data_IF_590288383562
#
_entry.id   IF_590288383562
#
_cell.length_a   1.000
_cell.length_b   1.000
_cell.length_c   1.000
_cell.angle_alpha   90.00
_cell.angle_beta   90.00
_cell.angle_gamma   90.00
#
_symmetry.space_group_name_H-M   'P 1'
#
loop_
_entity.id
_entity.type
_entity.pdbx_description
1 polymer ?
#
# COMPACT_ATOMS: atom_id res chain seq x y z
N UNK A 1 28.15 32.09 47.71
CA UNK A 1 28.48 32.00 46.39
C UNK A 1 27.83 30.41 46.15
N UNK A 2 26.72 29.86 46.71
CA UNK A 2 27.09 28.31 46.79
C UNK A 2 25.40 27.80 46.13
N UNK A 3 24.62 29.32 46.58
CA UNK A 3 23.03 28.92 45.89
C UNK A 3 22.65 29.43 44.92
N UNK A 4 22.77 30.00 44.05
CA UNK A 4 23.40 30.72 42.39
C UNK A 4 23.80 29.26 41.77
N UNK A 5 24.42 28.81 42.05
CA UNK A 5 25.03 27.55 41.13
C UNK A 5 24.04 26.29 41.02
N UNK A 6 23.75 26.28 42.34
CA UNK A 6 22.25 24.81 42.33
C UNK A 6 21.31 25.40 41.96
N UNK A 7 20.89 26.69 41.72
CA UNK A 7 19.54 27.22 41.31
C UNK A 7 20.00 26.65 39.68
N UNK A 8 20.68 27.36 38.65
CA UNK A 8 21.04 27.26 37.63
C UNK A 8 21.61 25.52 37.32
N UNK A 9 22.06 24.87 37.89
CA UNK A 9 21.72 23.51 37.77
C UNK A 9 20.72 22.74 37.95
N UNK A 10 19.43 23.29 39.04
CA UNK A 10 18.30 23.03 39.04
C UNK A 10 17.49 22.85 37.29
N UNK A 11 17.46 24.46 37.33
CA UNK A 11 17.01 25.00 35.88
C UNK A 11 17.10 23.90 34.56
N UNK A 12 18.70 23.79 34.48
CA UNK A 12 19.13 23.11 33.47
C UNK A 12 18.53 21.71 33.44
N UNK A 13 19.22 21.06 34.57
CA UNK A 13 18.29 19.36 34.88
C UNK A 13 16.90 19.96 34.45
N UNK A 14 15.92 20.68 35.01
CA UNK A 14 14.13 20.85 34.18
C UNK A 14 14.18 20.85 33.07
N UNK A 15 15.35 22.01 32.42
CA UNK A 15 15.23 21.78 30.94
C UNK A 15 15.07 20.76 30.09
N UNK A 16 16.71 19.95 30.75
CA UNK A 16 16.97 18.41 30.38
C UNK A 16 15.43 17.45 30.46
N UNK A 17 14.74 17.98 31.27
CA UNK A 17 13.33 16.70 30.87
C UNK A 17 12.85 17.67 30.66
N UNK A 18 12.49 18.77 30.76
CA UNK A 18 11.49 18.99 29.88
C UNK A 18 11.13 19.27 28.57
N UNK A 19 12.70 19.49 27.93
CA UNK A 19 13.28 19.06 26.25
C UNK A 19 12.66 17.85 26.03
N UNK A 20 13.80 16.46 26.62
CA UNK A 20 13.29 15.37 26.80
C UNK A 20 11.77 14.51 26.81
N UNK A 21 10.63 15.12 27.87
CA UNK A 21 9.63 14.79 27.85
C UNK A 21 8.86 15.39 26.48
N UNK A 22 8.98 16.49 25.73
CA UNK A 22 8.68 16.69 24.58
C UNK A 22 9.28 15.81 23.06
N UNK A 23 10.27 15.40 23.26
CA UNK A 23 10.97 14.88 22.37
C UNK A 23 10.22 13.41 22.62
N UNK A 24 9.98 12.72 23.90
CA UNK A 24 9.61 11.55 23.89
C UNK A 24 7.68 11.46 23.83
N UNK A 25 7.09 12.42 23.74
CA UNK A 25 6.02 12.92 23.44
C UNK A 25 5.69 12.80 21.96
N UNK A 26 6.63 13.54 21.24
CA UNK A 26 6.51 13.44 19.43
C UNK A 26 7.14 11.98 19.21
N UNK A 27 7.94 11.65 20.02
CA UNK A 27 8.19 10.30 19.09
C UNK A 27 6.52 9.50 19.43
N UNK A 28 6.00 9.05 20.21
CA UNK A 28 5.17 8.73 20.61
C UNK A 28 3.72 9.20 19.95
N UNK A 29 3.84 10.37 19.41
CA UNK A 29 2.67 10.62 18.35
C UNK A 29 3.05 10.14 17.18
N UNK A 30 4.42 10.56 16.58
CA UNK A 30 4.88 9.71 15.60
C UNK A 30 4.67 8.20 15.00
N UNK A 31 4.70 7.36 15.99
CA UNK A 31 4.45 6.06 16.40
C UNK A 31 3.07 5.77 16.27
N UNK A 32 2.60 6.42 16.82
CA UNK A 32 0.61 6.69 16.93
C UNK A 32 0.23 7.32 15.75
N UNK A 33 0.79 7.79 14.64
CA UNK A 33 0.25 8.40 13.59
C UNK A 33 1.03 7.11 12.66
N UNK A 34 1.65 6.36 12.26
CA UNK A 34 3.01 5.25 11.96
C UNK A 34 1.78 4.02 12.29
N UNK A 35 1.63 3.48 13.40
CA UNK A 35 0.39 2.74 13.92
C UNK A 35 -0.80 2.79 12.96
N UNK A 36 -1.61 3.71 12.90
CA UNK A 36 -2.67 3.67 11.68
C UNK A 36 -3.01 3.11 10.92
N UNK A 37 -1.79 2.90 10.08
CA UNK A 37 -1.13 2.08 8.76
C UNK A 37 -1.51 0.63 8.87
N UNK A 38 -2.59 -0.19 8.51
CA UNK A 38 -2.33 -1.59 9.16
C UNK A 38 -1.88 -2.46 7.81
N UNK A 39 -1.83 -2.32 6.70
CA UNK A 39 -1.53 -2.53 5.65
C UNK A 39 -0.31 -1.78 4.95
N UNK A 40 1.27 -2.27 4.96
CA UNK A 40 2.07 -1.39 4.51
C UNK A 40 3.07 -2.45 3.45
N UNK A 41 3.23 -1.84 2.16
CA UNK A 41 4.33 -2.03 1.50
C UNK A 41 4.95 -1.75 1.52
N UNK A 42 6.49 -0.96 1.47
CA UNK A 42 7.33 -0.22 0.82
C UNK A 42 6.91 0.03 -1.08
N UNK A 43 7.25 1.09 -1.29
CA UNK A 43 7.28 1.78 -2.65
C UNK A 43 8.77 1.34 -3.08
N UNK A 44 9.04 0.45 -3.55
CA UNK A 44 10.42 0.05 -4.33
C UNK A 44 10.78 0.67 -5.53
N UNK A 45 12.03 1.30 -5.11
CA UNK A 45 13.02 2.20 -5.78
C UNK A 45 13.98 1.76 -6.96
N UNK A 46 14.59 1.63 -7.35
CA UNK A 46 15.52 0.77 -8.05
C UNK A 46 16.96 1.30 -8.16
N UNK A 47 17.75 0.56 -6.85
CA UNK A 47 18.94 0.82 -6.83
C UNK A 47 19.92 1.05 -7.60
N UNK A 48 19.76 -0.47 -8.49
CA UNK A 48 21.23 -0.33 -9.50
C UNK A 48 20.10 -2.01 -10.59
N UNK A 49 20.18 -1.81 -11.59
CA UNK A 49 20.18 -2.81 -12.83
C UNK A 49 21.14 -3.30 -14.05
N UNK A 50 21.13 -4.64 -14.37
CA UNK A 50 21.91 -4.71 -15.16
C UNK A 50 21.55 -5.53 -16.38
N UNK A 51 21.63 -5.63 -17.50
CA UNK A 51 20.97 -6.29 -18.44
C UNK A 51 22.41 -7.00 -18.93
N UNK A 52 22.06 -8.21 -18.72
CA UNK A 52 22.80 -9.50 -19.01
C UNK A 52 22.64 -10.26 -20.75
N UNK A 53 23.36 -10.81 -20.83
CA UNK A 53 23.14 -11.82 -22.04
C UNK A 53 22.59 -11.35 -23.24
N UNK A 54 23.20 -9.93 -23.64
CA UNK A 54 22.60 -9.35 -24.89
C UNK A 54 21.19 -8.70 -24.98
N UNK A 55 21.51 -8.60 -23.28
CA UNK A 55 19.25 -8.06 -22.84
C UNK A 55 18.33 -9.30 -22.94
N UNK A 56 18.90 -10.24 -23.18
CA UNK A 56 17.79 -11.53 -22.78
C UNK A 56 17.66 -11.92 -21.49
N UNK A 57 17.94 -11.25 -20.56
CA UNK A 57 17.95 -11.23 -18.97
C UNK A 57 18.65 -10.08 -18.46
N UNK A 58 17.42 -9.68 -17.31
CA UNK A 58 17.53 -8.35 -16.27
C UNK A 58 17.65 -8.67 -15.19
N UNK A 59 18.59 -8.01 -14.55
CA UNK A 59 19.06 -8.48 -12.89
C UNK A 59 18.82 -6.75 -12.27
N UNK A 60 17.69 -6.91 -11.06
CA UNK A 60 17.57 -5.23 -10.86
C UNK A 60 17.68 -5.86 -9.43
N UNK A 61 18.90 -4.62 -8.72
CA UNK A 61 18.37 -4.27 -7.33
C UNK A 61 17.31 -3.32 -6.73
N UNK A 62 16.60 -3.68 -6.06
CA UNK A 62 15.03 -2.86 -5.40
C UNK A 62 15.70 -2.44 -4.17
N UNK A 63 15.56 -1.05 -3.54
CA UNK A 63 15.41 -0.69 -2.25
C UNK A 63 13.96 -0.11 -2.21
N UNK A 64 13.97 -0.39 -0.28
CA UNK A 64 12.25 -0.08 0.20
C UNK A 64 13.02 1.30 0.55
N UNK A 65 13.87 1.96 0.52
CA UNK A 65 14.09 3.14 1.18
C UNK A 65 14.10 3.07 2.68
N UNK A 66 13.60 4.73 2.55
CA UNK A 66 14.03 5.15 4.54
C UNK A 66 12.22 4.13 4.86
N UNK A 67 11.31 3.69 4.12
CA UNK A 67 10.03 3.23 4.32
C UNK A 67 10.02 1.79 5.64
N UNK A 68 11.30 1.01 5.14
CA UNK A 68 11.81 0.07 5.63
C UNK A 68 12.11 0.45 7.14
N UNK A 69 12.82 1.10 7.41
CA UNK A 69 13.33 1.29 9.09
C UNK A 69 12.07 2.10 9.57
N UNK A 70 11.45 2.43 9.06
CA UNK A 70 9.39 2.94 9.24
C UNK A 70 9.36 1.72 9.92
N UNK A 71 8.69 0.95 9.35
CA UNK A 71 8.40 -0.40 9.11
C UNK A 71 8.83 -0.85 9.94
N UNK A 72 10.47 -1.33 10.33
CA UNK A 72 10.94 -2.02 11.42
C UNK A 72 10.55 -1.22 12.90
N UNK A 73 10.54 -0.21 12.47
CA UNK A 73 10.54 0.61 14.39
C UNK A 73 9.04 -0.25 14.49
N UNK A 74 7.90 0.36 14.04
CA UNK A 74 6.29 0.53 14.22
C UNK A 74 6.82 -1.16 14.56
N UNK A 75 6.93 -2.57 14.21
CA UNK A 75 7.00 -3.51 14.05
C UNK A 75 7.54 -4.09 15.95
N UNK A 76 8.60 -3.13 15.84
CA UNK A 76 9.33 -3.72 17.23
C UNK A 76 8.36 -3.65 18.75
N UNK A 77 7.20 -3.06 18.56
CA UNK A 77 6.45 -3.18 19.48
C UNK A 77 5.48 -4.24 18.63
N UNK A 78 4.88 -5.52 19.08
CA UNK A 78 4.27 -6.61 18.50
C UNK A 78 3.12 -5.95 17.50
N UNK A 79 3.64 -6.20 16.61
CA UNK A 79 2.79 -5.96 15.14
C UNK A 79 1.49 -6.09 15.79
N UNK A 80 0.30 -5.16 15.60
CA UNK A 80 -1.21 -5.90 15.53
C UNK A 80 -1.70 -5.80 14.33
N UNK A 81 -0.85 -5.76 12.98
CA UNK A 81 -1.25 -5.87 11.89
C UNK A 81 0.17 -6.47 10.66
N UNK A 82 -0.42 -7.01 9.69
CA UNK A 82 0.24 -6.67 8.93
C UNK A 82 1.07 -5.99 7.76
N UNK A 83 2.62 -6.23 8.20
CA UNK A 83 3.08 -5.57 7.48
C UNK A 83 4.36 -5.89 6.57
N UNK A 84 4.20 -6.13 5.34
CA UNK A 84 5.12 -6.57 3.82
C UNK A 84 6.25 -6.43 4.13
N UNK A 85 7.26 -6.94 4.76
CA UNK A 85 9.25 -6.12 4.82
C UNK A 85 9.71 -6.74 3.32
N UNK A 86 9.10 -7.95 3.39
CA UNK A 86 9.71 -8.65 2.37
C UNK A 86 9.25 -9.31 1.15
N UNK A 87 8.28 -8.95 0.37
CA UNK A 87 7.76 -9.51 -0.82
C UNK A 87 7.84 -7.81 -1.93
N UNK A 88 9.37 -8.40 -2.91
CA UNK A 88 9.05 -8.09 -4.25
C UNK A 88 8.41 -8.68 -4.58
N UNK A 89 7.16 -8.66 -4.65
CA UNK A 89 5.71 -9.24 -4.91
C UNK A 89 5.77 -8.36 -6.11
N UNK A 90 6.22 -8.06 -7.14
CA UNK A 90 6.25 -7.63 -8.75
C UNK A 90 5.72 -8.71 -9.54
N UNK A 91 5.05 -8.28 -10.56
CA UNK A 91 4.82 -9.39 -11.78
C UNK A 91 5.39 -9.03 -12.41
N UNK A 92 6.19 -10.26 -13.58
CA UNK A 92 7.42 -10.11 -14.51
C UNK A 92 6.67 -10.52 -15.47
N UNK A 93 6.34 -9.91 -16.92
CA UNK A 93 5.93 -10.53 -17.73
C UNK A 93 7.27 -10.57 -19.30
N UNK A 94 7.23 -10.55 -20.33
CA UNK A 94 8.48 -10.65 -21.38
C UNK A 94 8.83 -9.61 -21.50
N UNK A 95 8.07 -8.35 -21.70
CA UNK A 95 8.45 -6.77 -21.79
C UNK A 95 7.62 -6.22 -20.59
N UNK A 96 7.31 -6.41 -19.54
CA UNK A 96 6.61 -5.79 -18.63
C UNK A 96 7.28 -5.76 -17.22
N UNK A 97 7.58 -5.14 -16.17
CA UNK A 97 7.56 -5.62 -14.54
C UNK A 97 6.91 -4.71 -14.40
N UNK A 98 6.30 -5.12 -13.36
CA UNK A 98 5.19 -4.40 -12.57
C UNK A 98 5.76 -4.26 -10.71
N UNK A 99 5.69 -3.22 -10.46
CA UNK A 99 5.87 -3.43 -8.83
C UNK A 99 4.55 -2.58 -8.19
N UNK A 100 3.86 -3.47 -6.74
CA UNK A 100 2.64 -2.86 -6.60
C UNK A 100 3.45 -1.77 -5.01
N UNK A 101 2.20 -1.19 -4.62
CA UNK A 101 3.32 -0.82 -3.53
C UNK A 101 1.54 0.12 -2.78
N UNK A 102 1.78 -0.16 -0.98
CA UNK A 102 0.23 0.64 -0.74
C UNK A 102 0.84 1.27 0.75
N UNK A 103 0.07 1.72 1.11
CA UNK A 103 0.39 1.90 3.02
C UNK A 103 -1.66 2.68 2.97
N UNK A 104 -2.36 1.54 3.44
CA UNK A 104 -3.85 1.69 4.19
C UNK A 104 -3.85 1.34 5.14
N UNK A 105 -4.92 2.24 5.67
CA UNK A 105 -5.53 1.99 7.35
C UNK A 105 -6.32 0.95 7.64
N UNK A 106 -6.89 0.23 5.99
CA UNK A 106 -8.27 -0.80 6.28
C UNK A 106 -7.09 -1.91 5.48
N UNK A 107 -7.44 -3.39 5.98
CA UNK A 107 -6.86 -4.54 5.06
C UNK A 107 -7.86 -4.53 3.99
N UNK A 108 -7.20 -4.87 2.52
CA UNK A 108 -7.32 -5.30 1.34
C UNK A 108 -7.51 -6.45 1.64
N UNK A 109 -8.56 -7.41 0.33
CA UNK A 109 -9.39 -8.88 0.31
C UNK A 109 -7.65 -9.91 0.28
N UNK A 110 -6.33 -9.18 0.05
CA UNK A 110 -4.86 -9.85 -0.37
C UNK A 110 -4.45 -10.68 0.87
N UNK A 111 -5.33 -10.82 2.01
CA UNK A 111 -4.75 -10.75 3.32
C UNK A 111 -6.14 -11.46 4.38
N UNK A 112 -6.87 -12.27 3.60
CA UNK A 112 -7.87 -13.51 4.22
C UNK A 112 -7.25 -14.11 5.65
N UNK A 113 -5.86 -14.53 5.63
CA UNK A 113 -5.44 -14.83 7.07
C UNK A 113 -5.38 -14.07 8.17
N UNK A 114 -5.45 -12.90 8.08
CA UNK A 114 -5.41 -11.92 9.04
C UNK A 114 -7.21 -11.44 9.92
N UNK A 115 -8.31 -12.54 9.00
CA UNK A 115 -9.62 -12.30 9.15
C UNK A 115 -9.81 -12.70 10.50
N UNK A 116 -9.06 -13.22 11.38
CA UNK A 116 -9.91 -14.05 11.91
C UNK A 116 -9.54 -13.44 13.75
N UNK A 117 -9.43 -12.21 13.73
CA UNK A 117 -9.05 -11.93 15.03
C UNK A 117 -10.04 -10.69 15.31
N UNK A 118 -10.51 -11.22 16.50
CA UNK A 118 -11.98 -9.80 17.04
C UNK A 118 -11.21 -8.24 17.04
N UNK A 119 -9.43 -8.03 16.99
CA UNK A 119 -9.12 -6.73 16.99
C UNK A 119 -8.29 -6.90 15.30
N UNK A 120 -8.90 -7.59 14.61
CA UNK A 120 -8.38 -6.96 13.05
C UNK A 120 -8.32 -6.30 12.62
N UNK A 121 -7.87 -5.52 11.77
CA UNK A 121 -7.64 -4.60 10.52
C UNK A 121 -8.94 -4.42 9.78
N UNK A 122 -9.55 -2.77 10.19
CA UNK A 122 -10.89 -2.76 9.19
C UNK A 122 -10.84 -3.26 7.64
N UNK A 123 -12.25 -3.43 7.06
CA UNK A 123 -11.78 -4.09 5.59
C UNK A 123 -12.06 -2.79 4.98
N UNK A 124 -11.29 -2.31 4.29
CA UNK A 124 -10.93 -1.53 3.12
C UNK A 124 -12.55 -1.69 2.40
N UNK A 125 -13.45 -0.22 2.66
CA UNK A 125 -14.55 -0.33 2.27
C UNK A 125 -14.80 1.29 1.49
N UNK A 126 -14.20 1.76 0.71
CA UNK A 126 -13.58 3.05 0.18
C UNK A 126 -12.82 3.08 -0.76
N UNK A 127 -13.17 4.06 -1.93
CA UNK A 127 -11.90 4.30 -2.74
C UNK A 127 -11.56 5.66 -3.16
N UNK A 128 -11.82 6.38 -1.90
CA UNK A 128 -10.92 7.69 -1.86
C UNK A 128 -10.12 7.19 -0.96
N UNK A 129 -8.89 7.40 -1.33
CA UNK A 129 -7.75 7.33 0.30
C UNK A 129 -7.61 8.50 0.74
N UNK A 130 -8.07 7.89 2.12
CA UNK A 130 -7.26 8.80 3.61
C UNK A 130 -5.78 9.67 3.25
N UNK A 131 -6.43 10.48 4.11
CA UNK A 131 -5.14 11.35 3.96
C UNK A 131 -3.99 10.25 4.77
N UNK A 132 -2.64 10.36 3.85
CA UNK A 132 -2.03 9.87 3.88
C UNK A 132 -1.89 8.51 2.98
N UNK A 133 -2.81 7.82 3.14
CA UNK A 133 -2.98 6.47 2.00
C UNK A 133 -2.13 6.37 0.74
N UNK A 134 -1.81 5.29 0.17
CA UNK A 134 -1.80 5.65 -1.09
C UNK A 134 -2.13 3.58 -1.63
N UNK A 135 -2.54 3.51 -2.86
CA UNK A 135 -2.26 2.25 -3.77
C UNK A 135 -2.02 2.50 -4.92
N UNK A 136 -0.36 1.98 -5.52
CA UNK A 136 0.22 2.53 -6.93
C UNK A 136 0.55 1.41 -7.56
N UNK A 137 0.54 1.19 -8.80
CA UNK A 137 1.45 0.07 -9.47
C UNK A 137 2.03 0.92 -10.45
N UNK A 138 3.72 0.54 -10.02
CA UNK A 138 4.49 0.59 -11.09
C UNK A 138 4.88 0.14 -12.22
N UNK A 139 4.74 0.61 -13.22
CA UNK A 139 4.97 -0.26 -14.37
C UNK A 139 6.37 0.17 -15.41
N UNK A 140 7.16 -0.88 -15.40
CA UNK A 140 8.47 -0.69 -16.25
C UNK A 140 8.66 -1.01 -17.85
N UNK A 141 8.79 -0.64 -18.53
CA UNK A 141 9.13 -1.05 -19.86
C UNK A 141 10.63 -1.78 -20.14
N UNK A 142 10.85 -2.90 -20.45
CA UNK A 142 12.34 -3.37 -20.42
C UNK A 142 12.82 -3.33 -22.23
N UNK A 143 11.97 -2.68 -22.94
CA UNK A 143 11.73 -2.79 -24.42
C UNK A 143 13.35 -2.09 -25.16
N UNK A 144 13.26 -0.49 -24.52
CA UNK A 144 14.81 0.14 -24.77
C UNK A 144 15.46 0.54 -23.53
N UNK A 145 15.79 -0.39 -22.48
CA UNK A 145 17.08 -0.57 -21.45
C UNK A 145 16.88 0.05 -20.68
N UNK A 146 15.72 1.04 -20.63
CA UNK A 146 15.44 2.19 -19.57
C UNK A 146 14.38 2.18 -18.71
N UNK A 147 14.96 1.77 -17.49
CA UNK A 147 14.00 1.00 -16.71
C UNK A 147 13.74 2.50 -15.67
N UNK A 148 12.27 3.49 -16.67
CA UNK A 148 11.46 4.51 -15.72
C UNK A 148 10.03 3.65 -15.25
N UNK A 149 9.49 4.26 -14.25
CA UNK A 149 8.35 3.75 -14.01
C UNK A 149 7.04 4.71 -14.88
N UNK A 150 6.05 4.04 -14.89
CA UNK A 150 4.87 4.45 -15.25
C UNK A 150 4.15 4.46 -13.99
N UNK A 151 3.60 5.48 -13.31
CA UNK A 151 3.30 5.28 -12.08
C UNK A 151 1.51 5.05 -12.35
N UNK A 152 0.80 4.42 -11.88
CA UNK A 152 -0.72 4.16 -12.02
C UNK A 152 -0.85 4.13 -10.32
N UNK A 153 -2.49 5.12 -9.95
CA UNK A 153 -2.64 5.31 -8.89
C UNK A 153 -4.18 4.16 -8.68
N UNK A 154 -4.18 3.35 -8.28
CA UNK A 154 -4.90 2.49 -7.95
C UNK A 154 -6.47 2.52 -7.78
N UNK A 155 -6.52 3.71 -6.34
CA UNK A 155 -7.99 4.10 -6.13
C UNK A 155 -8.32 4.73 -7.54
N UNK A 156 -7.61 5.47 -8.42
CA UNK A 156 -8.10 6.22 -8.97
C UNK A 156 -8.35 5.60 -10.15
N UNK A 157 -7.90 4.62 -10.85
CA UNK A 157 -8.29 3.77 -11.44
C UNK A 157 -9.54 2.98 -11.49
N UNK A 158 -9.56 2.42 -10.37
CA UNK A 158 -11.31 2.00 -9.92
C UNK A 158 -12.23 2.73 -9.97
N UNK A 159 -11.99 4.11 -9.40
CA UNK A 159 -13.14 5.12 -9.27
C UNK A 159 -13.22 5.73 -10.31
N UNK A 160 -12.34 5.87 -11.62
CA UNK A 160 -12.50 6.25 -12.88
C UNK A 160 -13.29 5.39 -13.72
N UNK A 161 -13.15 3.81 -13.72
CA UNK A 161 -13.77 3.07 -14.23
C UNK A 161 -15.62 2.49 -13.77
N UNK A 162 -15.23 2.59 -11.86
CA UNK A 162 -17.29 2.94 -11.76
C UNK A 162 -16.81 3.38 -9.99
N UNK A 163 -17.26 4.78 -9.93
CA UNK A 163 -17.29 5.33 -8.60
C UNK A 163 -17.69 4.16 -7.33
N UNK A 164 -18.36 3.69 -7.32
CA UNK A 164 -18.76 2.60 -6.38
C UNK A 164 -17.99 1.62 -5.84
N UNK A 165 -17.11 1.21 -6.80
CA UNK A 165 -16.20 -0.11 -7.05
C UNK A 165 -15.34 0.31 -5.70
N UNK A 166 -14.72 -0.90 -4.79
CA UNK A 166 -13.28 -0.43 -3.99
C UNK A 166 -12.39 -1.42 -4.59
N UNK A 167 -10.95 -0.84 -4.46
CA UNK A 167 -9.81 -1.98 -5.17
C UNK A 167 -10.01 -3.42 -3.92
N UNK A 168 -9.97 -4.29 -4.27
CA UNK A 168 -9.90 -5.69 -3.42
C UNK A 168 -8.49 -6.58 -3.43
N UNK A 169 -7.76 -6.42 -4.83
CA UNK A 169 -6.22 -7.24 -5.09
C UNK A 169 -5.92 -6.78 -6.32
N UNK A 170 -4.60 -7.01 -6.37
CA UNK A 170 -3.88 -6.82 -7.98
C UNK A 170 -3.17 -8.20 -7.87
N UNK A 171 -3.27 -8.83 -9.16
CA UNK A 171 -2.92 -9.84 -9.31
C UNK A 171 -1.36 -9.54 -9.42
N UNK A 172 -0.71 -10.70 -9.48
CA UNK A 172 0.71 -10.73 -9.49
C UNK A 172 1.43 -11.83 -10.86
N UNK A 173 0.35 -11.62 -11.69
CA UNK A 173 0.98 -11.80 -12.89
C UNK A 173 0.76 -11.02 -14.56
N UNK A 174 1.06 -10.78 -14.88
CA UNK A 174 1.09 -10.25 -16.70
C UNK A 174 0.40 -10.83 -17.71
N UNK A 175 -0.64 -10.75 -17.87
CA UNK A 175 -1.24 -11.67 -19.30
C UNK A 175 -0.97 -10.79 -20.54
N UNK A 176 -0.62 -11.61 -21.59
CA UNK A 176 0.04 -11.07 -22.51
C UNK A 176 -0.93 -11.96 -23.58
N UNK A 177 -0.93 -11.34 -24.77
CA UNK A 177 -1.59 -11.70 -25.76
C UNK A 177 -1.04 -11.86 -26.72
N UNK A 178 -1.15 -12.69 -28.01
CA UNK A 178 -0.44 -12.87 -29.51
C UNK A 178 -0.88 -11.92 -30.12
N UNK A 179 -1.64 -10.31 -29.85
CA UNK A 179 -1.27 -9.32 -30.39
C UNK A 179 -0.39 -8.32 -29.47
N UNK A 180 0.32 -8.99 -28.80
CA UNK A 180 1.37 -8.05 -27.64
C UNK A 180 0.99 -7.51 -27.03
N UNK A 181 -0.40 -7.34 -26.54
CA UNK A 181 -1.23 -6.42 -24.95
C UNK A 181 -0.92 -7.37 -24.37
N UNK A 182 -0.75 -6.49 -23.18
CA UNK A 182 -0.46 -6.92 -21.85
C UNK A 182 -1.10 -6.45 -21.30
N UNK A 183 -1.94 -7.02 -20.07
CA UNK A 183 -3.15 -6.97 -19.01
C UNK A 183 -2.51 -7.04 -17.56
N UNK A 184 -2.84 -6.57 -16.87
CA UNK A 184 -2.60 -6.85 -15.08
C UNK A 184 -4.09 -6.91 -14.68
N UNK A 185 -4.66 -7.94 -13.88
CA UNK A 185 -5.77 -8.11 -13.22
C UNK A 185 -6.02 -7.15 -12.08
N UNK A 186 -7.10 -6.55 -11.87
CA UNK A 186 -7.61 -5.61 -10.73
C UNK A 186 -8.42 -6.44 -10.09
N UNK A 187 -8.77 -7.03 -9.10
CA UNK A 187 -10.08 -7.25 -8.16
C UNK A 187 -10.70 -6.24 -8.09
N UNK A 188 -12.07 -6.04 -7.71
CA UNK A 188 -12.54 -4.82 -7.56
C UNK A 188 -14.09 -5.56 -6.94
N UNK A 189 -13.97 -4.57 -5.37
CA UNK A 189 -15.82 -4.94 -4.66
C UNK A 189 -16.83 -4.57 -5.68
N UNK A 190 -17.81 -4.86 -6.54
CA UNK A 190 -18.86 -4.58 -6.78
C UNK A 190 -20.11 -3.94 -5.27
N UNK A 191 -20.52 -3.01 -5.53
CA UNK A 191 -22.08 -2.93 -4.59
C UNK A 191 -22.97 -4.16 -4.74
N UNK A 192 -23.73 -4.73 -3.59
CA UNK A 192 -23.97 -6.09 -3.65
C UNK A 192 -25.60 -6.11 -4.86
N UNK A 193 -25.74 -4.91 -4.66
CA UNK A 193 -27.26 -4.75 -5.70
C UNK A 193 -26.32 -4.52 -7.34
N UNK A 194 -25.23 -5.16 -7.50
CA UNK A 194 -24.61 -5.02 -9.26
C UNK A 194 -24.98 -6.41 -9.81
N UNK A 195 -25.39 -6.82 -10.68
CA UNK A 195 -25.81 -7.37 -11.44
C UNK A 195 -24.38 -7.92 -13.11
N UNK A 196 -24.12 -9.36 -12.85
CA UNK A 196 -23.24 -9.06 -14.16
C UNK A 196 -24.37 -9.33 -15.56
N UNK A 197 -24.19 -9.02 -16.69
CA UNK A 197 -24.97 -8.90 -17.38
C UNK A 197 -24.00 -9.09 -18.90
N UNK A 198 -24.17 -10.32 -19.57
CA UNK A 198 -23.33 -10.22 -20.63
C UNK A 198 -24.19 -9.93 -21.84
N UNK A 199 -23.44 -8.47 -22.67
CA UNK A 199 -23.57 -7.53 -23.93
C UNK A 199 -22.80 -8.04 -24.93
N UNK A 200 -22.97 -8.64 -25.91
CA UNK A 200 -21.94 -8.55 -27.32
C UNK A 200 -21.01 -9.38 -26.69
N UNK A 201 -21.09 -10.91 -26.11
CA UNK A 201 -20.26 -11.26 -25.89
C UNK A 201 -18.99 -11.36 -24.68
N UNK A 202 -19.40 -9.58 -24.14
CA UNK A 202 -18.31 -8.85 -23.05
C UNK A 202 -19.07 -9.37 -21.92
N UNK A 203 -18.70 -9.71 -20.72
CA UNK A 203 -19.07 -9.79 -18.84
C UNK A 203 -19.25 -8.49 -18.84
N UNK A 204 -20.13 -7.37 -18.26
CA UNK A 204 -20.22 -5.81 -17.85
C UNK A 204 -21.17 -6.11 -16.39
N UNK A 205 -20.65 -5.90 -15.70
CA UNK A 205 -21.25 -5.43 -14.23
C UNK A 205 -22.06 -4.43 -14.23
N UNK A 206 -23.28 -4.41 -14.11
CA UNK A 206 -24.14 -3.09 -13.99
C UNK A 206 -24.54 -3.11 -12.73
N UNK A 207 -24.57 -1.70 -11.91
CA UNK A 207 -25.04 -1.63 -10.74
C UNK A 207 -26.43 -0.88 -11.38
N UNK A 208 -27.28 -1.18 -11.10
CA UNK A 208 -28.59 -0.82 -10.80
C UNK A 208 -29.25 0.18 -10.22
N UNK A 209 -29.62 1.80 -10.52
CA UNK A 209 -29.41 2.80 -10.06
C UNK A 209 -29.29 2.73 -8.05
N UNK A 210 -28.62 3.47 -7.21
CA UNK A 210 -28.58 3.02 -6.34
C UNK A 210 -28.60 4.10 -4.68
N UNK A 211 -29.37 4.44 -3.89
CA UNK A 211 -29.81 5.12 -2.99
C UNK A 211 -28.10 5.11 -1.86
N UNK A 212 -28.07 6.45 -1.40
CA UNK A 212 -26.73 6.63 -0.34
C UNK A 212 -26.23 5.69 0.78
N UNK A 213 -27.42 4.76 1.12
CA UNK A 213 -27.25 3.90 2.44
C UNK A 213 -27.38 2.39 2.23
N UNK A 214 -26.94 2.03 0.92
CA UNK A 214 -26.55 0.50 0.56
C UNK A 214 -25.21 -0.02 1.34
N UNK A 215 -25.57 -0.70 2.16
CA UNK A 215 -24.11 -1.35 2.57
C UNK A 215 -23.39 -2.12 1.63
N UNK A 216 -22.11 -2.32 2.05
CA UNK A 216 -21.51 -3.35 1.01
C UNK A 216 -21.69 -4.98 2.45
N UNK A 217 -21.70 -5.91 1.66
CA UNK A 217 -21.60 -7.17 2.33
C UNK A 217 -20.73 -7.17 3.50
N UNK A 218 -20.85 -7.60 4.29
CA UNK A 218 -19.84 -7.54 5.28
C UNK A 218 -20.47 -9.04 6.06
N UNK A 219 -20.10 -10.24 5.06
CA UNK A 219 -20.46 -11.39 5.77
C UNK A 219 -19.36 -11.89 6.87
N UNK A 220 -19.84 -12.13 8.12
CA UNK A 220 -18.99 -12.24 8.98
C UNK A 220 -19.24 -14.22 8.84
N UNK A 221 -17.64 -14.69 8.34
CA UNK A 221 -17.47 -15.78 8.12
C UNK A 221 -16.22 -16.35 9.14
#
# INVERSE_FOLDING_TARGET
MPKLFKSKLFLFTLFVVVVGSISSIKEQIRIRELRQYVQWKPRPVIKDYEFIHNGEALVIEWDDGDERELIEEVNKGKPEFAYQLNTHDGASGERYIMQESYKLKASSDKFSRYRTAPDSAPYLSYNEPKEGEYWLIDVYDTKDRKLKPKTYDVFKMVRDYNKKYIPLDISGEIYETEDNEAYFIITMLAPKESKAVIENGTMKVVTEGFNETSQYPVEWG
#
